data_IF_976822420394
#
_entry.id   IF_976822420394
#
_cell.length_a   1.000
_cell.length_b   1.000
_cell.length_c   1.000
_cell.angle_alpha   90.00
_cell.angle_beta   90.00
_cell.angle_gamma   90.00
#
_symmetry.space_group_name_H-M   'P 1'
#
loop_
_entity.id
_entity.type
_entity.pdbx_description
1 polymer ?
#
# COMPACT_ATOMS: atom_id res chain seq x y z
N UNK A 1 14.55 -36.47 -0.82
CA UNK A 1 15.68 -36.50 -1.45
C UNK A 1 15.37 -35.20 -2.52
N UNK A 2 16.19 -33.80 -2.15
CA UNK A 2 16.11 -33.00 -3.04
C UNK A 2 16.97 -32.87 -4.60
N UNK A 3 16.75 -33.46 -5.37
CA UNK A 3 16.82 -33.95 -6.46
C UNK A 3 17.24 -32.43 -7.27
N UNK A 4 19.05 -31.93 -7.37
CA UNK A 4 19.29 -30.92 -7.52
C UNK A 4 19.26 -30.95 -9.62
N UNK A 5 17.98 -30.92 -9.94
CA UNK A 5 18.25 -30.43 -11.49
C UNK A 5 18.99 -29.67 -11.53
N UNK A 6 21.09 -29.92 -12.38
CA UNK A 6 21.78 -29.49 -12.97
C UNK A 6 20.09 -29.22 -14.35
N UNK A 7 19.84 -27.78 -14.45
CA UNK A 7 19.68 -26.97 -15.37
C UNK A 7 20.53 -26.60 -16.13
N UNK A 8 20.96 -26.55 -17.76
CA UNK A 8 21.27 -26.19 -18.68
C UNK A 8 21.48 -24.53 -17.62
N UNK A 9 22.76 -23.93 -17.63
CA UNK A 9 22.70 -22.27 -17.41
C UNK A 9 21.75 -21.42 -18.00
N UNK A 10 21.22 -21.77 -19.25
CA UNK A 10 20.52 -21.12 -20.43
C UNK A 10 18.68 -21.09 -20.06
N UNK A 11 18.64 -22.28 -19.32
CA UNK A 11 17.21 -22.73 -18.67
C UNK A 11 17.18 -21.70 -16.96
N UNK A 12 18.69 -21.67 -16.35
CA UNK A 12 18.52 -20.72 -15.24
C UNK A 12 18.51 -19.48 -15.19
N UNK A 13 19.03 -18.91 -16.04
CA UNK A 13 18.73 -17.71 -16.96
C UNK A 13 17.14 -17.12 -17.43
N UNK A 14 16.76 -17.98 -18.34
CA UNK A 14 15.49 -18.03 -18.53
C UNK A 14 14.48 -18.10 -17.13
N UNK A 15 14.53 -19.01 -16.15
CA UNK A 15 13.50 -18.91 -15.18
C UNK A 15 13.81 -17.48 -14.57
N UNK A 16 14.96 -17.13 -14.23
CA UNK A 16 15.41 -15.58 -13.55
C UNK A 16 14.60 -15.02 -14.28
N UNK A 17 14.84 -14.46 -15.73
CA UNK A 17 14.11 -13.13 -16.79
C UNK A 17 12.42 -13.67 -16.60
N UNK A 18 12.56 -14.76 -16.30
CA UNK A 18 10.65 -15.08 -16.51
C UNK A 18 10.40 -14.23 -14.80
N UNK A 19 10.94 -15.05 -14.05
CA UNK A 19 10.54 -14.04 -12.39
C UNK A 19 10.87 -12.80 -12.49
N UNK A 20 11.82 -12.22 -13.14
CA UNK A 20 12.05 -10.74 -13.12
C UNK A 20 11.00 -9.84 -13.71
N UNK A 21 10.51 -10.52 -14.99
CA UNK A 21 9.21 -9.89 -15.69
C UNK A 21 7.61 -9.57 -14.66
N UNK A 22 7.29 -11.08 -14.28
CA UNK A 22 6.51 -11.45 -13.24
C UNK A 22 6.43 -10.10 -12.20
N UNK A 23 7.42 -9.62 -11.34
CA UNK A 23 8.05 -9.17 -10.53
C UNK A 23 7.52 -7.61 -10.85
N UNK A 24 8.17 -7.70 -12.14
CA UNK A 24 8.13 -5.71 -12.72
C UNK A 24 6.70 -5.70 -13.58
N UNK A 25 5.55 -6.90 -13.95
CA UNK A 25 4.49 -6.58 -14.11
C UNK A 25 3.58 -6.77 -13.22
N UNK A 26 3.90 -7.14 -11.56
CA UNK A 26 2.74 -7.18 -10.52
C UNK A 26 3.22 -5.93 -9.82
N UNK A 27 4.49 -5.53 -9.77
CA UNK A 27 4.31 -3.77 -9.69
C UNK A 27 3.80 -3.31 -9.88
N UNK A 28 4.02 -3.29 -11.38
CA UNK A 28 2.80 -1.82 -12.44
C UNK A 28 1.27 -2.18 -12.30
N UNK A 29 1.51 -3.20 -12.16
CA UNK A 29 -0.80 -3.62 -11.47
C UNK A 29 -0.84 -2.87 -10.08
N UNK A 30 0.10 -3.23 -9.16
CA UNK A 30 0.00 -2.74 -7.95
C UNK A 30 -0.19 -0.79 -7.49
N UNK A 31 1.05 -0.49 -8.52
CA UNK A 31 0.91 1.08 -8.87
C UNK A 31 -0.23 1.55 -9.54
N UNK A 32 -0.76 0.66 -10.14
CA UNK A 32 -1.89 1.27 -11.36
C UNK A 32 -3.45 0.73 -10.66
N UNK A 33 -3.30 0.25 -9.31
CA UNK A 33 -4.55 -0.32 -8.85
C UNK A 33 -4.52 0.71 -7.88
N UNK A 34 -3.68 1.39 -7.09
CA UNK A 34 -3.59 2.21 -5.96
C UNK A 34 -3.99 3.36 -6.83
N UNK A 35 -3.92 3.95 -7.87
CA UNK A 35 -3.91 5.22 -8.59
C UNK A 35 -4.81 4.57 -8.68
N UNK A 36 -5.82 4.26 -9.60
CA UNK A 36 -7.04 3.91 -10.03
C UNK A 36 -8.10 4.08 -8.90
N UNK A 37 -7.95 3.84 -7.56
CA UNK A 37 -8.60 3.64 -6.76
C UNK A 37 -8.82 5.25 -6.19
N UNK A 38 -7.34 5.53 -5.37
CA UNK A 38 -6.85 5.98 -4.73
C UNK A 38 -7.41 7.79 -5.21
N UNK A 39 -7.20 8.24 -6.15
CA UNK A 39 -7.12 9.11 -6.94
C UNK A 39 -9.27 9.13 -7.32
N UNK A 40 -10.49 8.87 -7.97
CA UNK A 40 -11.27 8.65 -7.69
C UNK A 40 -11.79 8.92 -6.51
N UNK A 41 -11.30 7.79 -5.09
CA UNK A 41 -12.00 8.41 -3.87
C UNK A 41 -11.57 9.51 -3.59
N UNK A 42 -10.08 9.98 -3.15
CA UNK A 42 -9.57 11.50 -2.81
C UNK A 42 -10.64 12.57 -3.82
N UNK A 43 -10.63 12.79 -4.65
CA UNK A 43 -11.65 13.50 -5.63
C UNK A 43 -12.96 13.34 -5.36
N UNK A 44 -13.56 11.98 -5.08
CA UNK A 44 -15.16 12.15 -4.67
C UNK A 44 -15.42 12.56 -3.25
N UNK A 45 -14.10 12.09 -2.45
CA UNK A 45 -14.34 12.80 -1.07
C UNK A 45 -14.11 14.39 -1.00
N UNK A 46 -13.21 15.24 -1.52
CA UNK A 46 -13.13 16.51 -1.34
C UNK A 46 -14.50 16.99 -1.84
N UNK A 47 -14.83 16.55 -3.76
CA UNK A 47 -15.89 17.42 -3.62
C UNK A 47 -17.30 17.19 -3.13
N UNK A 48 -17.82 16.34 -2.69
CA UNK A 48 -18.82 15.73 -1.41
C UNK A 48 -18.41 16.95 0.05
N UNK A 49 -17.05 17.11 0.17
CA UNK A 49 -16.91 17.78 1.21
C UNK A 49 -17.22 19.22 1.01
N UNK A 50 -17.20 19.74 -0.28
CA UNK A 50 -16.79 21.16 -1.15
C UNK A 50 -18.40 21.42 -1.16
N UNK A 51 -19.06 20.61 -1.83
CA UNK A 51 -20.53 20.59 -1.65
C UNK A 51 -21.64 20.84 -1.04
N UNK A 52 -20.82 19.86 0.60
CA UNK A 52 -21.75 19.93 1.36
C UNK A 52 -21.78 20.90 2.62
N UNK A 53 -20.41 21.46 2.74
CA UNK A 53 -20.23 22.53 3.93
C UNK A 53 -19.90 23.74 2.97
N UNK A 54 -19.65 23.83 2.03
CA UNK A 54 -19.55 25.25 1.17
C UNK A 54 -17.96 26.01 1.88
N UNK A 55 -17.27 24.81 1.93
CA UNK A 55 -15.51 25.11 2.34
C UNK A 55 -14.97 24.14 1.97
N UNK A 56 -13.37 24.71 1.31
CA UNK A 56 -12.66 23.74 0.98
C UNK A 56 -12.54 22.97 2.31
N UNK A 57 -12.25 21.76 1.63
CA UNK A 57 -11.02 20.24 2.63
C UNK A 57 -9.82 20.80 2.66
N UNK A 58 -9.06 21.68 2.12
CA UNK A 58 -8.30 22.19 2.72
C UNK A 58 -7.80 23.48 2.39
N UNK A 59 -7.63 24.10 3.26
CA UNK A 59 -6.92 25.90 2.30
C UNK A 59 -5.42 25.53 1.63
N UNK A 60 -5.35 26.86 1.33
CA UNK A 60 -4.67 27.28 -0.18
C UNK A 60 -3.61 26.97 0.04
N UNK A 61 -2.37 26.75 1.82
CA UNK A 61 -0.96 27.02 2.18
C UNK A 61 -0.88 25.13 2.15
N UNK A 62 -2.09 24.32 2.84
CA UNK A 62 -1.76 23.15 2.81
C UNK A 62 -1.98 22.66 1.75
N UNK A 63 -2.69 22.90 1.11
CA UNK A 63 -2.91 22.02 -0.50
C UNK A 63 -1.55 22.51 -1.26
N UNK A 64 -0.99 23.81 -1.31
CA UNK A 64 0.41 23.51 -2.16
C UNK A 64 1.14 23.00 -1.20
N UNK A 65 1.47 22.85 0.05
CA UNK A 65 2.47 22.11 1.15
C UNK A 65 2.49 20.85 0.50
N UNK A 66 0.98 20.16 0.40
CA UNK A 66 0.86 18.49 -0.55
C UNK A 66 1.48 18.47 -1.79
N UNK A 67 1.17 19.40 -2.63
CA UNK A 67 1.90 19.07 -3.79
C UNK A 67 3.65 19.53 -4.14
N UNK A 68 4.15 20.06 -2.99
CA UNK A 68 5.31 20.61 -3.07
C UNK A 68 6.00 19.09 -2.03
N UNK A 69 5.16 18.21 -1.00
CA UNK A 69 5.96 17.30 -0.19
C UNK A 69 6.03 16.22 -1.59
N UNK A 70 5.20 16.08 -2.76
CA UNK A 70 5.38 15.19 -3.66
C UNK A 70 6.60 15.64 -4.50
N UNK A 71 7.20 16.70 -4.50
CA UNK A 71 7.98 17.23 -5.66
C UNK A 71 9.49 16.33 -4.95
N UNK A 72 10.20 15.46 -6.31
CA UNK A 72 11.27 14.67 -6.41
C UNK A 72 12.60 15.30 -6.03
N UNK A 73 12.60 16.23 -6.69
CA UNK A 73 14.20 16.82 -6.71
C UNK A 73 14.53 18.10 -5.23
N UNK A 74 13.11 18.60 -4.79
CA UNK A 74 12.88 19.50 -3.70
C UNK A 74 12.29 19.19 -2.51
N UNK A 75 12.24 18.09 -2.29
CA UNK A 75 11.33 17.28 -0.90
C UNK A 75 12.50 16.16 -0.58
N UNK A 76 11.83 15.32 0.56
CA UNK A 76 12.07 14.10 1.01
C UNK A 76 11.17 12.81 0.10
N UNK A 77 10.67 13.24 -0.83
CA UNK A 77 9.38 11.82 -1.01
C UNK A 77 10.26 10.75 -1.39
N UNK A 78 11.73 10.86 -2.11
CA UNK A 78 12.49 9.84 -2.31
C UNK A 78 12.79 8.62 -1.44
N UNK A 79 13.58 9.50 -0.76
CA UNK A 79 13.95 9.10 0.80
C UNK A 79 12.93 8.29 1.41
N UNK A 80 11.75 8.82 1.46
CA UNK A 80 10.10 8.49 2.48
C UNK A 80 9.48 7.41 1.48
N UNK A 81 9.68 7.22 0.36
CA UNK A 81 9.38 5.91 -0.33
C UNK A 81 9.70 5.04 -0.23
N UNK A 82 11.27 4.77 -0.08
CA UNK A 82 12.24 3.87 0.19
C UNK A 82 11.62 3.44 1.87
N UNK A 83 11.48 3.99 2.31
CA UNK A 83 11.17 3.82 3.65
C UNK A 83 9.66 2.71 3.83
N UNK A 84 8.95 3.42 3.19
CA UNK A 84 7.66 2.84 2.94
C UNK A 84 7.87 1.33 1.77
N UNK A 85 8.78 0.99 1.27
CA UNK A 85 9.75 0.30 0.45
C UNK A 85 9.88 -1.04 1.20
N UNK A 86 10.57 -0.74 2.53
CA UNK A 86 11.19 -1.74 2.98
C UNK A 86 9.99 -1.83 3.80
N UNK A 87 8.83 -0.80 4.41
CA UNK A 87 8.05 -1.44 5.40
C UNK A 87 7.01 -2.80 4.49
N UNK A 88 6.98 -2.17 2.94
CA UNK A 88 6.10 -3.26 2.13
C UNK A 88 6.70 -4.51 2.28
N UNK A 89 8.19 -4.88 2.50
CA UNK A 89 8.98 -5.84 2.37
C UNK A 89 8.66 -6.54 3.27
N UNK A 90 8.80 -5.96 4.60
CA UNK A 90 8.99 -6.33 5.77
C UNK A 90 7.10 -7.14 6.30
N UNK A 91 6.22 -6.47 5.43
CA UNK A 91 4.76 -7.10 5.63
C UNK A 91 5.02 -8.09 4.38
N UNK A 92 5.39 -8.21 3.53
CA UNK A 92 5.48 -9.15 2.79
C UNK A 92 6.39 -10.67 3.95
N UNK A 93 7.23 -10.60 4.07
CA UNK A 93 8.10 -11.56 5.30
C UNK A 93 7.07 -11.89 6.59
N UNK A 94 6.62 -11.09 7.15
CA UNK A 94 5.06 -11.26 7.54
C UNK A 94 3.92 -12.04 7.21
N UNK A 95 3.56 -11.77 6.20
CA UNK A 95 2.42 -12.24 5.36
C UNK A 95 2.42 -14.14 4.92
N UNK A 96 4.28 -13.91 4.33
CA UNK A 96 4.43 -15.22 4.33
C UNK A 96 4.47 -16.25 5.69
N UNK A 97 4.93 -15.75 6.78
CA UNK A 97 4.84 -16.03 8.23
C UNK A 97 3.72 -16.36 8.55
N UNK A 98 2.08 -15.80 8.37
CA UNK A 98 1.31 -16.03 8.90
C UNK A 98 0.33 -17.31 7.88
N UNK A 99 0.57 -17.53 6.48
CA UNK A 99 0.45 -17.83 5.75
C UNK A 99 0.89 -19.58 6.43
N UNK A 100 2.34 -19.36 6.59
CA UNK A 100 2.65 -20.73 6.93
C UNK A 100 2.01 -21.36 8.22
N UNK A 101 2.04 -20.47 9.00
CA UNK A 101 1.46 -20.81 10.59
C UNK A 101 0.06 -21.15 10.37
N UNK A 102 -0.75 -20.37 9.63
CA UNK A 102 -2.43 -20.55 9.40
C UNK A 102 -2.32 -22.02 9.17
N UNK A 103 -1.50 -23.05 8.15
CA UNK A 103 -1.40 -24.51 7.49
C UNK A 103 -1.15 -25.03 9.19
N UNK A 104 0.44 -24.66 9.24
CA UNK A 104 1.13 -25.59 10.69
C UNK A 104 -0.23 -25.52 12.02
N UNK A 105 -0.71 -24.41 12.37
CA UNK A 105 -1.79 -24.62 13.32
C UNK A 105 -3.54 -24.87 13.06
N UNK A 106 -3.25 -25.46 11.94
CA UNK A 106 -4.65 -25.68 11.21
C UNK A 106 -5.65 -24.89 11.55
N UNK A 107 -5.62 -23.11 11.28
CA UNK A 107 -6.34 -22.49 12.12
C UNK A 107 -7.91 -22.86 11.51
N UNK A 108 -7.96 -22.96 10.09
CA UNK A 108 -9.28 -23.19 9.25
C UNK A 108 -10.19 -24.03 10.16
N UNK A 109 -10.04 -25.69 10.59
CA UNK A 109 -10.09 -26.81 11.33
C UNK A 109 -10.18 -26.20 12.47
N UNK A 110 -9.46 -25.78 13.19
CA UNK A 110 -9.78 -24.93 14.14
C UNK A 110 -10.83 -23.86 14.93
N UNK A 111 -11.53 -23.49 13.79
CA UNK A 111 -12.44 -21.97 13.28
C UNK A 111 -13.50 -22.74 13.31
N UNK A 112 -13.50 -23.96 12.56
CA UNK A 112 -14.49 -24.72 12.26
C UNK A 112 -15.29 -24.95 13.29
N UNK A 113 -14.49 -26.16 14.01
CA UNK A 113 -14.81 -26.28 15.98
C UNK A 113 -15.30 -25.93 16.99
N UNK A 114 -15.18 -24.18 16.29
CA UNK A 114 -15.59 -23.61 17.63
C UNK A 114 -16.67 -23.25 18.03
N UNK A 115 -17.45 -23.47 19.27
CA UNK A 115 -18.55 -24.11 19.17
C UNK A 115 -19.41 -22.49 19.13
N UNK A 116 -18.77 -21.26 20.13
CA UNK A 116 -19.45 -20.12 19.71
C UNK A 116 -19.62 -19.51 18.72
N UNK A 117 -18.57 -19.41 17.65
CA UNK A 117 -18.81 -19.34 16.19
C UNK A 117 -19.92 -20.16 15.55
N UNK A 118 -20.04 -21.74 15.72
CA UNK A 118 -20.95 -22.16 15.31
C UNK A 118 -22.34 -22.15 15.74
N UNK A 119 -22.33 -21.62 16.89
CA UNK A 119 -23.89 -21.23 17.49
C UNK A 119 -24.39 -19.54 16.92
N UNK A 120 -23.28 -18.93 16.95
CA UNK A 120 -23.69 -17.52 16.20
C UNK A 120 -23.21 -17.22 14.77
N UNK A 121 -22.85 -18.37 14.06
CA UNK A 121 -23.22 -18.18 12.29
C UNK A 121 -23.87 -19.15 11.55
N UNK A 122 -23.43 -20.74 12.15
CA UNK A 122 -24.08 -21.65 11.95
C UNK A 122 -22.79 -22.50 10.67
N UNK A 123 -23.11 -23.98 10.77
CA UNK A 123 -21.84 -24.47 10.09
C UNK A 123 -21.57 -23.99 8.79
N UNK A 124 -22.76 -23.87 8.21
CA UNK A 124 -22.01 -23.60 6.59
C UNK A 124 -21.58 -22.51 6.52
N UNK A 125 -22.10 -21.55 7.32
CA UNK A 125 -21.23 -20.18 7.26
C UNK A 125 -20.03 -19.80 7.93
N UNK A 126 -19.53 -20.65 9.17
CA UNK A 126 -18.29 -20.60 9.38
C UNK A 126 -17.65 -21.67 8.63
N UNK A 127 -17.90 -22.67 8.19
CA UNK A 127 -17.03 -23.32 7.19
C UNK A 127 -16.44 -22.40 6.11
N UNK A 128 -17.55 -21.94 5.14
CA UNK A 128 -16.77 -20.33 4.67
C UNK A 128 -16.07 -19.81 4.95
N UNK A 129 -16.23 -18.84 6.45
CA UNK A 129 -15.59 -18.44 6.99
C UNK A 129 -14.57 -18.80 7.32
N UNK A 130 -14.10 -19.99 7.59
CA UNK A 130 -13.18 -20.95 8.12
C UNK A 130 -12.32 -20.91 6.67
N UNK A 131 -12.66 -21.55 5.90
CA UNK A 131 -11.77 -22.00 4.72
C UNK A 131 -11.04 -20.51 4.26
N UNK A 132 -11.99 -18.85 4.22
CA UNK A 132 -11.60 -17.65 3.81
C UNK A 132 -10.08 -17.55 3.99
N UNK A 133 -11.00 -17.58 5.70
CA UNK A 133 -9.41 -16.90 7.34
C UNK A 133 -8.54 -17.92 6.56
N UNK A 134 -8.37 -18.95 6.68
CA UNK A 134 -7.26 -20.03 6.59
C UNK A 134 -6.03 -19.59 4.83
N UNK A 135 -7.17 -19.28 4.17
CA UNK A 135 -6.23 -19.16 2.61
C UNK A 135 -6.11 -17.66 2.50
N UNK A 136 -6.18 -16.55 3.34
CA UNK A 136 -6.25 -15.39 3.60
C UNK A 136 -5.13 -14.80 4.49
N UNK A 137 -4.73 -15.23 5.41
CA UNK A 137 -4.81 -14.90 6.86
C UNK A 137 -3.51 -14.11 6.98
N UNK A 138 -2.16 -14.62 5.69
CA UNK A 138 -1.13 -13.88 5.59
C UNK A 138 -1.57 -12.30 4.81
N UNK A 139 -2.38 -12.41 3.93
CA UNK A 139 -2.52 -11.56 3.42
C UNK A 139 -3.21 -10.40 4.17
N UNK A 140 -4.35 -10.76 5.13
CA UNK A 140 -4.91 -10.03 6.25
C UNK A 140 -3.50 -9.34 7.23
N UNK A 141 -2.90 -10.43 7.29
CA UNK A 141 -1.85 -9.92 8.65
C UNK A 141 -1.02 -9.02 8.46
N UNK A 142 0.05 -9.35 6.86
CA UNK A 142 0.17 -8.08 6.16
C UNK A 142 -0.14 -6.96 5.93
N UNK A 143 -1.51 -6.89 5.18
CA UNK A 143 -1.86 -5.50 5.26
C UNK A 143 -2.14 -4.69 6.37
N UNK A 144 -2.68 -5.49 7.39
CA UNK A 144 -2.66 -5.13 8.59
C UNK A 144 -1.67 -4.54 9.54
N UNK A 145 -0.41 -5.14 9.99
CA UNK A 145 0.81 -4.78 9.98
C UNK A 145 1.40 -3.79 9.16
N UNK A 146 1.16 -3.70 7.98
CA UNK A 146 1.82 -2.69 7.18
C UNK A 146 1.02 -1.46 7.31
N UNK A 147 -0.35 -1.08 7.57
CA UNK A 147 -0.86 -0.46 7.90
C UNK A 147 -0.47 -0.03 9.37
N UNK A 148 -0.22 -0.24 10.37
CA UNK A 148 0.42 -0.14 11.24
C UNK A 148 1.94 0.58 11.42
N UNK A 149 2.78 -0.16 10.27
CA UNK A 149 4.26 0.73 10.06
C UNK A 149 4.21 2.17 9.30
N UNK A 150 3.29 1.85 8.39
CA UNK A 150 2.74 3.59 8.06
C UNK A 150 2.46 4.15 8.66
N UNK A 151 1.40 3.99 9.43
CA UNK A 151 0.87 5.16 10.27
C UNK A 151 2.22 4.78 11.46
N UNK A 152 2.83 4.61 12.05
CA UNK A 152 3.79 4.74 13.24
C UNK A 152 4.89 5.31 12.81
N UNK A 153 5.11 5.70 11.59
CA UNK A 153 6.31 6.06 11.11
C UNK A 153 6.87 7.61 11.34
N UNK A 154 5.78 7.99 10.87
CA UNK A 154 5.74 9.75 11.60
C UNK A 154 6.24 10.54 12.91
N UNK A 155 5.62 9.03 13.66
CA UNK A 155 5.23 9.59 15.18
C UNK A 155 6.96 8.65 15.62
N UNK A 156 7.43 8.45 15.12
CA UNK A 156 8.48 7.53 15.24
C UNK A 156 9.60 8.44 15.14
N UNK A 157 9.75 9.30 13.49
CA UNK A 157 10.40 10.30 13.58
C UNK A 157 10.19 11.36 14.36
N UNK A 158 9.00 12.03 14.66
CA UNK A 158 9.10 13.05 15.79
C UNK A 158 9.86 12.88 17.07
N UNK A 159 9.57 11.48 17.83
CA UNK A 159 9.88 10.74 19.13
C UNK A 159 11.74 10.91 19.10
N UNK A 160 11.98 10.73 17.38
CA UNK A 160 13.64 10.26 17.46
C UNK A 160 14.44 11.93 17.29
N UNK A 161 13.17 13.07 16.63
CA UNK A 161 13.72 14.38 16.20
C UNK A 161 14.15 14.04 14.71
N UNK A 162 14.22 13.02 14.31
CA UNK A 162 14.83 12.76 12.63
C UNK A 162 13.50 13.22 11.55
N UNK A 163 13.62 13.52 10.59
CA UNK A 163 12.84 14.10 9.29
C UNK A 163 12.57 12.80 8.69
N UNK A 164 12.25 11.70 9.60
CA UNK A 164 11.04 10.07 9.24
C UNK A 164 10.03 10.47 8.60
N UNK A 165 9.25 10.20 7.47
CA UNK A 165 7.93 10.19 7.21
C UNK A 165 7.50 9.21 6.06
N UNK A 166 6.89 8.95 5.45
CA UNK A 166 6.54 8.02 4.52
C UNK A 166 5.69 8.11 3.81
N UNK A 167 6.07 8.19 2.34
CA UNK A 167 5.13 7.95 0.96
C UNK A 167 5.33 7.39 0.56
N UNK A 168 4.04 6.61 0.46
CA UNK A 168 3.30 5.72 -0.78
C UNK A 168 1.63 6.69 -1.24
N UNK A 169 2.50 5.39 -2.42
CA UNK A 169 1.63 5.83 -3.68
C UNK A 169 0.27 5.64 -3.81
N UNK A 170 -0.61 5.16 -2.67
CA UNK A 170 -1.97 5.45 -2.47
C UNK A 170 -2.06 7.05 -1.67
N UNK A 171 -0.93 7.29 -0.98
CA UNK A 171 -1.05 8.53 -0.17
C UNK A 171 -0.71 9.57 -0.94
N UNK A 172 0.45 9.41 -2.02
CA UNK A 172 0.83 10.32 -3.15
C UNK A 172 -0.34 10.64 -3.93
N UNK A 173 -1.08 9.94 -4.57
CA UNK A 173 -1.98 9.89 -5.25
C UNK A 173 -3.00 10.91 -4.79
N UNK A 174 -3.59 10.17 -3.35
CA UNK A 174 -4.54 11.05 -2.97
C UNK A 174 -4.47 12.65 -2.60
N UNK A 175 -2.96 12.84 -1.56
CA UNK A 175 -2.57 14.06 -2.12
C UNK A 175 -2.39 15.00 -2.77
N UNK A 176 -1.58 14.38 -3.98
CA UNK A 176 -1.90 15.04 -5.65
C UNK A 176 -3.01 16.01 -5.74
N UNK A 177 -4.30 14.60 -5.56
CA UNK A 177 -5.54 15.12 -6.67
C UNK A 177 -6.52 16.48 -5.68
N UNK A 178 -6.25 16.11 -4.26
CA UNK A 178 -6.87 16.88 -3.04
C UNK A 178 -5.87 18.54 -3.67
N UNK A 179 -4.65 18.64 -3.50
CA UNK A 179 -3.85 19.42 -3.92
C UNK A 179 -4.70 20.26 -5.07
N UNK A 180 -4.66 19.33 -5.76
CA UNK A 180 -5.11 20.16 -7.20
C UNK A 180 -6.33 21.00 -7.11
N UNK A 181 -7.37 19.91 -6.46
CA UNK A 181 -8.81 20.59 -6.16
C UNK A 181 -8.90 21.68 -5.04
N UNK A 182 -8.30 22.37 -4.20
CA UNK A 182 -7.93 23.00 -2.94
C UNK A 182 -7.81 24.09 -3.08
N UNK A 183 -6.81 24.50 -4.49
CA UNK A 183 -5.79 25.46 -4.50
C UNK A 183 -6.99 26.42 -5.91
N UNK A 184 -7.31 27.39 -5.22
CA UNK A 184 -8.05 28.68 -5.90
C UNK A 184 -7.34 28.67 -6.99
N UNK A 185 -8.01 29.43 -8.43
CA UNK A 185 -7.40 29.24 -9.72
C UNK A 185 -6.49 28.63 -10.00
N UNK A 186 -6.47 27.40 -9.40
CA UNK A 186 -5.40 26.38 -9.93
C UNK A 186 -3.95 26.45 -9.81
N UNK A 187 -3.03 25.06 -9.69
CA UNK A 187 -1.53 25.57 -9.11
C UNK A 187 -1.15 25.59 -10.54
N UNK A 188 0.52 26.27 -10.67
CA UNK A 188 1.22 26.53 -11.66
C UNK A 188 1.60 24.95 -12.00
N UNK A 189 1.67 25.07 -13.21
CA UNK A 189 2.04 24.13 -14.19
C UNK A 189 3.29 23.73 -14.14
N UNK A 190 4.06 24.23 -13.46
CA UNK A 190 5.65 23.45 -12.95
C UNK A 190 5.46 22.63 -11.73
N UNK A 191 4.71 23.24 -10.53
CA UNK A 191 4.02 22.55 -9.42
C UNK A 191 3.70 20.91 -10.23
N UNK A 192 2.57 21.29 -10.99
CA UNK A 192 1.80 20.07 -11.52
C UNK A 192 2.71 19.26 -12.01
N UNK A 193 3.14 19.35 -12.47
CA UNK A 193 4.38 18.49 -13.37
C UNK A 193 5.34 17.88 -12.36
N UNK A 194 5.65 18.52 -11.78
CA UNK A 194 6.77 17.76 -10.35
C UNK A 194 6.14 17.34 -9.89
N UNK A 195 5.00 17.52 -8.86
CA UNK A 195 4.37 16.42 -7.87
C UNK A 195 3.38 15.69 -8.56
N UNK A 196 3.18 15.70 -10.25
CA UNK A 196 2.87 13.95 -10.83
C UNK A 196 3.89 13.56 -10.98
N UNK A 197 5.48 14.14 -11.65
CA UNK A 197 7.00 13.27 -11.59
C UNK A 197 7.11 12.62 -10.28
N UNK A 198 6.98 13.29 -9.28
CA UNK A 198 6.89 12.57 -7.75
C UNK A 198 6.16 11.38 -7.90
N UNK A 199 4.68 11.43 -7.82
CA UNK A 199 3.91 10.27 -7.72
C UNK A 199 4.08 9.39 -8.19
N UNK A 200 4.86 9.87 -9.74
CA UNK A 200 5.38 8.16 -10.37
C UNK A 200 6.68 7.45 -9.82
N UNK A 201 7.67 8.54 -9.62
CA UNK A 201 8.87 8.28 -8.54
C UNK A 201 8.48 7.37 -7.45
N UNK A 202 7.66 7.81 -6.32
CA UNK A 202 7.45 7.29 -5.55
C UNK A 202 6.71 5.78 -5.51
N UNK A 203 6.28 5.86 -6.43
CA UNK A 203 5.43 4.42 -6.76
C UNK A 203 6.13 3.37 -7.58
N UNK A 204 7.36 3.90 -7.97
CA UNK A 204 8.70 3.18 -8.41
C UNK A 204 9.80 2.81 -7.67
N UNK A 205 10.06 3.75 -6.28
CA UNK A 205 10.80 3.12 -5.10
C UNK A 205 9.62 2.34 -4.57
N UNK A 206 8.51 2.37 -3.94
CA UNK A 206 7.88 1.77 -2.87
C UNK A 206 7.93 -0.08 -3.84
#
# INVERSE_FOLDING_TARGET
TVQHRKGSKNAQIAELAALIINIIRTQFIAILGNISIAIPTAALITYLWQTTLDEPLLNHTKATQLLHSLDPFTSLAIPHAAIAGVCLFLSGLLAGYFDNMAIYRKVGPRLQAHPSLKRMMGQERLNKFASYIQRNLGALAGNFLFGIMLGSMGTIGFILGLPIDIRHIAFASANFIQGLMCINGGPEISLIMDSFLGGLCIGLTN
#
